data_IF_693772175291
#
_entry.id   IF_693772175291
#
_cell.length_a   1.000
_cell.length_b   1.000
_cell.length_c   1.000
_cell.angle_alpha   90.00
_cell.angle_beta   90.00
_cell.angle_gamma   90.00
#
_symmetry.space_group_name_H-M   'P 1'
#
loop_
_entity.id
_entity.type
_entity.pdbx_description
1 polymer ?
#
# COMPACT_ATOMS: atom_id res chain seq x y z
N UNK A 1 16.36 12.24 -28.42
CA UNK A 1 14.70 11.59 -28.49
C UNK A 1 14.06 11.09 -27.30
N UNK A 2 14.71 10.89 -26.38
CA UNK A 2 13.99 9.91 -25.13
C UNK A 2 13.20 10.52 -24.15
N UNK A 3 12.63 11.76 -24.02
CA UNK A 3 11.66 12.66 -23.12
C UNK A 3 10.26 12.68 -23.49
N UNK A 4 10.28 12.20 -24.66
CA UNK A 4 8.74 12.17 -25.27
C UNK A 4 8.38 10.10 -24.47
N UNK A 5 8.84 9.59 -24.62
CA UNK A 5 8.88 7.83 -23.95
C UNK A 5 8.75 8.51 -22.20
N UNK A 6 9.62 8.86 -21.90
CA UNK A 6 9.55 9.18 -20.65
C UNK A 6 8.40 9.64 -19.61
N UNK A 7 8.61 11.08 -20.72
CA UNK A 7 6.57 11.62 -20.20
C UNK A 7 5.33 11.03 -20.69
N UNK A 8 5.29 9.96 -21.49
CA UNK A 8 4.40 9.25 -21.43
C UNK A 8 4.21 8.01 -20.19
N UNK A 9 5.46 7.53 -20.49
CA UNK A 9 5.63 6.83 -18.97
C UNK A 9 5.06 7.34 -17.30
N UNK A 10 5.48 8.50 -17.17
CA UNK A 10 5.02 9.61 -16.19
C UNK A 10 3.85 9.24 -15.92
N UNK A 11 2.89 9.82 -17.29
CA UNK A 11 1.57 9.86 -17.12
C UNK A 11 0.48 8.51 -16.86
N UNK A 12 1.33 7.22 -17.58
CA UNK A 12 0.66 5.88 -17.96
C UNK A 12 0.87 5.42 -16.25
N UNK A 13 2.06 6.29 -15.28
CA UNK A 13 2.00 5.71 -14.24
C UNK A 13 1.14 6.56 -12.89
N UNK A 14 0.99 7.98 -13.38
CA UNK A 14 -0.23 8.63 -13.01
C UNK A 14 -1.56 8.23 -12.66
N UNK A 15 -1.62 7.90 -14.02
CA UNK A 15 -3.05 7.25 -15.01
C UNK A 15 -3.28 5.99 -14.21
N UNK A 16 -2.46 4.89 -13.72
CA UNK A 16 -2.43 3.43 -12.62
C UNK A 16 -3.83 3.74 -11.72
N UNK A 17 -4.96 2.69 -12.07
CA UNK A 17 -6.38 2.26 -11.87
C UNK A 17 -5.83 1.63 -10.19
N UNK A 18 -5.00 2.29 -9.38
CA UNK A 18 -5.05 1.66 -8.44
C UNK A 18 -6.36 2.40 -7.30
N UNK A 19 -6.91 1.31 -6.58
CA UNK A 19 -8.15 2.15 -5.81
C UNK A 19 -6.95 3.15 -4.84
N UNK A 20 -6.17 2.79 -4.43
CA UNK A 20 -4.81 3.82 -3.44
C UNK A 20 -5.52 5.36 -4.48
N UNK A 21 -5.00 5.52 -5.89
CA UNK A 21 -5.13 6.36 -6.42
C UNK A 21 -6.19 7.64 -6.61
N UNK A 22 -7.50 6.81 -6.17
CA UNK A 22 -8.92 7.57 -6.05
C UNK A 22 -9.33 7.84 -4.86
N UNK A 23 -9.15 6.96 -3.96
CA UNK A 23 -9.86 7.58 -2.65
C UNK A 23 -9.50 7.11 -1.18
N UNK A 24 -8.94 7.88 -0.11
CA UNK A 24 -8.16 6.75 0.78
C UNK A 24 -9.14 6.22 1.88
N UNK A 25 -10.27 7.11 1.87
CA UNK A 25 -11.41 6.91 2.81
C UNK A 25 -11.97 5.83 2.77
N UNK A 26 -12.86 5.46 1.19
CA UNK A 26 -12.99 3.96 0.74
C UNK A 26 -11.67 2.74 1.27
N UNK A 27 -11.19 2.84 0.61
CA UNK A 27 -9.70 1.74 1.63
C UNK A 27 -9.51 1.57 2.98
N UNK A 28 -9.50 2.94 3.42
CA UNK A 28 -9.49 2.42 5.01
C UNK A 28 -11.14 2.24 6.03
N UNK A 29 -11.88 2.21 5.23
CA UNK A 29 -13.33 1.84 5.34
C UNK A 29 -13.44 0.20 4.89
N UNK A 30 -12.80 -0.03 4.26
CA UNK A 30 -12.69 -1.69 3.91
C UNK A 30 -11.90 -2.65 4.51
N UNK A 31 -10.74 -1.90 5.11
CA UNK A 31 -10.06 -2.33 5.40
C UNK A 31 -10.38 -2.37 7.38
N UNK A 32 -10.53 -1.15 7.80
CA UNK A 32 -11.53 -1.60 8.98
C UNK A 32 -12.58 -2.51 9.57
N UNK A 33 -13.15 -2.67 7.66
CA UNK A 33 -14.40 -3.89 7.99
C UNK A 33 -13.60 -4.96 7.93
N UNK A 34 -12.93 -5.13 7.64
CA UNK A 34 -12.00 -7.09 6.98
C UNK A 34 -11.32 -7.18 8.58
N UNK A 35 -10.92 -5.68 9.31
CA UNK A 35 -9.67 -6.23 10.26
C UNK A 35 -9.88 -4.97 11.35
N UNK A 36 -11.01 -5.48 12.28
CA UNK A 36 -11.43 -4.48 13.09
C UNK A 36 -10.77 -4.47 13.89
N UNK A 37 -9.70 -4.89 14.56
CA UNK A 37 -8.59 -5.22 15.72
C UNK A 37 -7.29 -3.94 15.33
N UNK A 38 -8.02 -3.54 13.84
CA UNK A 38 -6.93 -2.23 13.47
C UNK A 38 -7.39 -1.29 14.40
N UNK A 39 -6.25 -0.65 15.19
CA UNK A 39 -6.66 1.06 16.15
C UNK A 39 -6.67 2.06 14.96
N UNK A 40 -5.36 1.77 14.26
CA UNK A 40 -5.16 3.11 12.89
C UNK A 40 -4.58 2.11 11.64
N UNK A 41 -4.56 3.27 10.53
CA UNK A 41 -4.66 2.65 9.04
C UNK A 41 -3.98 3.61 8.78
N UNK A 42 -2.94 3.66 7.84
CA UNK A 42 -2.62 4.82 7.17
C UNK A 42 -1.91 4.18 5.51
N UNK A 43 -1.96 4.42 4.44
CA UNK A 43 -0.89 4.63 3.41
C UNK A 43 -0.40 5.21 2.81
N UNK A 44 0.85 5.26 1.87
CA UNK A 44 0.89 6.19 0.84
C UNK A 44 2.24 5.25 -0.42
N UNK A 45 2.22 6.49 -1.22
CA UNK A 45 3.44 5.98 -2.27
C UNK A 45 4.70 6.61 -1.75
N UNK A 46 5.73 5.37 -1.04
CA UNK A 46 6.96 5.95 -1.30
C UNK A 46 7.87 5.54 -2.14
N UNK A 47 8.77 6.91 -2.43
CA UNK A 47 9.51 7.06 -3.29
C UNK A 47 10.98 6.15 -3.08
N UNK A 48 11.34 4.97 -3.91
CA UNK A 48 12.09 4.51 -3.83
C UNK A 48 12.97 4.55 -5.12
N UNK A 49 13.98 4.32 -4.82
CA UNK A 49 15.18 4.22 -6.41
C UNK A 49 15.81 3.04 -6.21
N UNK A 50 16.06 2.25 -6.70
CA UNK A 50 16.76 0.92 -6.22
C UNK A 50 18.46 1.22 -7.19
N UNK A 51 18.57 2.24 -7.83
CA UNK A 51 19.87 2.36 -8.68
C UNK A 51 20.28 3.93 -8.84
N UNK A 52 18.86 4.89 -8.08
CA UNK A 52 19.37 5.99 -8.16
C UNK A 52 19.43 6.93 -9.49
N UNK A 53 18.74 6.09 -10.78
CA UNK A 53 18.49 6.84 -12.11
C UNK A 53 16.95 6.84 -12.30
N UNK A 54 16.44 6.18 -11.57
CA UNK A 54 14.70 5.98 -11.99
C UNK A 54 14.31 6.40 -10.57
N UNK A 55 12.79 6.72 -10.43
CA UNK A 55 12.41 6.69 -9.65
C UNK A 55 11.17 5.81 -9.28
N UNK A 56 11.39 4.55 -8.69
CA UNK A 56 10.46 3.72 -8.84
C UNK A 56 9.38 4.32 -7.65
N UNK A 57 8.22 3.73 -7.08
CA UNK A 57 7.12 3.92 -6.16
C UNK A 57 7.00 2.99 -5.57
N UNK A 58 6.65 2.83 -4.32
CA UNK A 58 6.34 1.47 -4.24
C UNK A 58 5.06 1.94 -3.08
N UNK A 59 4.58 0.84 -2.61
CA UNK A 59 2.79 1.34 -1.48
C UNK A 59 3.66 0.51 -0.21
N UNK A 60 3.33 1.76 0.91
CA UNK A 60 3.37 1.39 2.02
C UNK A 60 2.33 1.69 2.89
N UNK A 61 1.96 0.92 3.60
CA UNK A 61 0.87 0.86 4.72
C UNK A 61 1.18 0.77 5.75
N UNK A 62 1.04 1.51 7.02
CA UNK A 62 0.99 1.99 7.88
C UNK A 62 -0.25 1.15 8.91
N UNK A 63 -0.21 0.14 9.59
CA UNK A 63 -1.14 -0.20 10.60
C UNK A 63 -0.36 -0.15 12.35
N UNK A 64 -1.76 0.31 13.10
CA UNK A 64 -1.70 -0.08 14.62
C UNK A 64 -2.62 -1.40 14.48
N UNK A 65 -2.30 -2.37 15.36
CA UNK A 65 -2.62 -3.45 15.42
C UNK A 65 -3.33 -3.19 17.41
N UNK A 66 -4.74 -3.49 17.67
CA UNK A 66 -4.95 -3.68 19.31
C UNK A 66 -4.11 -4.03 19.98
N UNK A 67 -3.42 -3.86 20.89
CA UNK A 67 -2.19 -4.44 22.04
C UNK A 67 -2.51 -5.75 22.78
N UNK A 68 -3.66 -5.62 22.71
CA UNK A 68 -4.32 -7.09 23.62
C UNK A 68 -4.42 -8.10 22.71
N UNK A 69 -4.00 -8.03 21.37
CA UNK A 69 -4.04 -9.18 20.15
C UNK A 69 -1.97 -9.69 20.50
N UNK A 70 -1.90 -11.28 20.64
CA UNK A 70 -0.61 -12.08 21.22
C UNK A 70 0.14 -11.30 19.45
N UNK A 71 1.19 -11.37 20.27
CA UNK A 71 2.73 -11.05 18.84
C UNK A 71 2.27 -12.23 17.69
N UNK A 72 2.06 -13.53 18.34
CA UNK A 72 1.83 -14.94 16.98
C UNK A 72 0.64 -14.37 15.95
N UNK A 73 -0.71 -14.21 16.44
CA UNK A 73 -1.55 -14.03 15.94
C UNK A 73 -1.61 -12.60 15.23
N UNK A 74 -0.84 -11.16 15.80
CA UNK A 74 -0.65 -10.26 15.09
C UNK A 74 0.55 -10.43 14.04
N UNK A 75 1.55 -11.18 13.94
CA UNK A 75 2.08 -11.35 13.07
C UNK A 75 1.26 -12.23 11.18
N UNK A 76 0.49 -12.84 11.58
CA UNK A 76 -0.47 -13.63 10.76
C UNK A 76 -1.74 -13.28 10.57
N UNK A 77 -1.62 -12.07 11.21
CA UNK A 77 -3.05 -11.06 11.07
C UNK A 77 -2.00 -10.10 9.71
N UNK A 78 -1.17 -9.43 10.31
CA UNK A 78 -0.57 -8.60 9.04
C UNK A 78 -0.29 -9.25 7.82
N UNK A 79 0.21 -10.73 7.92
CA UNK A 79 0.46 -11.47 6.25
C UNK A 79 -0.82 -11.36 5.88
N UNK A 80 -2.20 -11.13 6.71
CA UNK A 80 -3.46 -11.89 5.97
C UNK A 80 -4.02 -10.36 5.53
N UNK A 81 -3.93 -9.14 6.04
CA UNK A 81 -3.54 -7.67 5.54
C UNK A 81 -3.00 -7.40 4.40
N UNK A 82 -1.78 -7.92 4.10
CA UNK A 82 -1.03 -7.62 2.94
C UNK A 82 -1.99 -8.34 1.91
N UNK A 83 -1.64 -9.42 1.94
CA UNK A 83 -2.65 -10.10 1.00
C UNK A 83 -3.64 -9.97 0.08
N UNK A 84 -4.54 -9.69 1.47
CA UNK A 84 -5.73 -8.63 1.22
C UNK A 84 -5.44 -7.14 0.36
N UNK A 85 -4.74 -6.35 0.80
CA UNK A 85 -4.71 -5.12 0.12
C UNK A 85 -3.81 -5.47 -1.05
N UNK A 86 -3.34 -6.38 -1.33
CA UNK A 86 -3.14 -6.68 -2.81
C UNK A 86 -3.42 -7.15 -3.87
N UNK A 87 -4.61 -8.37 -3.63
CA UNK A 87 -6.01 -8.56 -4.10
C UNK A 87 -7.20 -7.80 -4.27
N UNK A 88 -7.29 -7.13 -3.36
CA UNK A 88 -8.66 -6.06 -3.24
C UNK A 88 -7.76 -4.71 -4.04
N UNK A 89 -6.90 -4.45 -4.53
CA UNK A 89 -6.25 -3.15 -5.22
C UNK A 89 -5.51 -3.24 -6.66
N UNK A 90 -4.83 -4.85 -6.07
CA UNK A 90 -4.26 -5.20 -8.07
C UNK A 90 -2.87 -4.82 -7.95
N UNK A 91 -1.95 -4.48 -6.82
CA UNK A 91 -0.85 -4.02 -6.66
C UNK A 91 -0.23 -5.27 -6.42
N UNK A 92 0.73 -5.12 -7.10
CA UNK A 92 2.48 -6.31 -7.72
C UNK A 92 2.88 -6.40 -5.95
N UNK A 93 2.92 -5.37 -4.86
CA UNK A 93 3.36 -5.52 -3.63
C UNK A 93 2.93 -4.36 -2.93
N UNK A 94 2.85 -3.89 -1.41
CA UNK A 94 2.58 -3.17 -0.85
C UNK A 94 3.88 -3.72 0.55
N UNK A 95 4.08 -2.78 1.19
CA UNK A 95 5.13 -3.04 2.59
C UNK A 95 4.10 -2.68 3.72
N UNK A 96 4.13 -3.91 4.92
CA UNK A 96 3.60 -3.00 5.87
C UNK A 96 4.36 -3.01 6.92
N UNK A 97 4.24 -1.99 7.50
CA UNK A 97 4.92 -1.65 8.87
C UNK A 97 3.87 -1.14 10.06
N UNK A 98 4.06 -1.97 10.96
CA UNK A 98 3.21 -1.95 12.37
C UNK A 98 4.18 -1.07 13.08
N UNK A 99 3.50 -0.12 13.56
CA UNK A 99 3.64 0.32 15.01
C UNK A 99 3.47 -0.29 16.59
#
# INVERSE_FOLDING_TARGET
LNYTIDSLNLVLEATQNSKFNTNFLNVAKDVKIQFPEIQSFGYSKFLQSSDFRVADTIYIARVKWDPTILDSLRTQKTEALKAWLIDDSGLKNIEIVTD
#
